data_IF_564515397586
#
_entry.id   IF_564515397586
#
_cell.length_a   1.000
_cell.length_b   1.000
_cell.length_c   1.000
_cell.angle_alpha   90.00
_cell.angle_beta   90.00
_cell.angle_gamma   90.00
#
_symmetry.space_group_name_H-M   'P 1'
#
loop_
_entity.id
_entity.type
_entity.pdbx_description
1 polymer ?
#
# COMPACT_ATOMS: atom_id res chain seq x y z
N UNK A 1 -42.57 17.67 43.55
CA UNK A 1 -41.82 19.02 42.81
C UNK A 1 -41.95 18.14 41.30
N UNK A 2 -42.73 18.86 40.68
CA UNK A 2 -43.31 18.78 39.04
C UNK A 2 -42.42 19.62 38.42
N UNK A 3 -41.27 18.87 37.89
CA UNK A 3 -40.71 19.21 36.27
C UNK A 3 -41.52 19.86 35.43
N UNK A 4 -41.39 20.94 35.25
CA UNK A 4 -42.13 21.86 34.23
C UNK A 4 -42.15 21.49 32.82
N UNK A 5 -42.81 20.21 32.36
CA UNK A 5 -42.38 19.77 31.03
C UNK A 5 -43.16 20.78 29.77
N UNK A 6 -43.46 21.85 30.20
CA UNK A 6 -43.97 22.70 29.22
C UNK A 6 -43.14 23.77 28.25
N UNK A 7 -41.51 23.05 27.71
CA UNK A 7 -40.71 23.55 27.14
C UNK A 7 -40.11 22.36 26.27
N UNK A 8 -40.60 21.27 25.94
CA UNK A 8 -39.73 19.95 25.51
C UNK A 8 -39.61 20.36 23.93
N UNK A 9 -38.94 21.07 23.10
CA UNK A 9 -38.75 21.57 21.97
C UNK A 9 -38.19 19.83 21.09
N UNK A 10 -39.40 19.04 20.59
CA UNK A 10 -39.02 18.02 19.41
C UNK A 10 -38.49 18.63 18.57
N UNK A 11 -37.34 17.66 18.49
CA UNK A 11 -36.29 17.81 16.85
C UNK A 11 -37.16 17.42 16.10
N UNK A 12 -37.36 18.32 14.96
CA UNK A 12 -38.41 17.77 14.21
C UNK A 12 -37.50 16.95 12.73
N UNK A 13 -36.36 17.81 12.45
CA UNK A 13 -34.88 17.71 11.78
C UNK A 13 -33.77 17.13 12.10
N UNK A 14 -33.05 16.09 11.91
CA UNK A 14 -31.40 16.84 11.78
C UNK A 14 -30.54 16.45 9.96
N UNK A 15 -29.90 17.81 9.96
CA UNK A 15 -29.32 17.36 8.74
C UNK A 15 -27.72 17.68 9.43
N UNK A 16 -26.73 16.72 8.56
CA UNK A 16 -25.36 16.38 8.79
C UNK A 16 -25.05 16.48 7.47
N UNK A 17 -24.01 16.64 7.28
CA UNK A 17 -23.24 17.02 6.11
C UNK A 17 -21.60 16.88 6.75
N UNK A 18 -20.52 15.82 5.80
CA UNK A 18 -19.18 15.91 5.89
C UNK A 18 -18.69 15.75 4.68
N UNK A 19 -17.35 15.58 5.01
CA UNK A 19 -16.53 15.31 3.75
C UNK A 19 -15.64 13.81 4.06
N UNK A 20 -15.88 12.94 3.04
CA UNK A 20 -15.11 11.58 3.86
C UNK A 20 -13.94 11.61 2.63
N UNK A 21 -12.41 11.64 2.98
CA UNK A 21 -11.50 11.69 2.68
C UNK A 21 -11.24 10.07 2.59
N UNK A 22 -10.80 9.54 1.39
CA UNK A 22 -10.34 8.10 1.63
C UNK A 22 -9.60 7.73 0.64
N UNK A 23 -8.12 7.40 1.02
CA UNK A 23 -6.54 6.85 0.11
C UNK A 23 -6.31 5.72 0.12
N UNK A 24 -6.09 5.25 -1.07
CA UNK A 24 -5.55 3.57 -1.14
C UNK A 24 -4.44 3.81 -2.19
N UNK A 25 -2.94 3.11 -1.87
CA UNK A 25 -2.41 2.59 -2.83
C UNK A 25 -2.72 1.32 -3.95
N UNK A 26 -3.84 0.86 -3.37
CA UNK A 26 -4.08 -0.64 -4.23
C UNK A 26 -4.90 -0.65 -5.35
N UNK A 27 -5.61 0.90 -5.27
CA UNK A 27 -6.63 1.56 -6.73
C UNK A 27 -6.40 0.94 -7.92
N UNK A 28 -5.02 1.18 -8.30
CA UNK A 28 -4.38 1.26 -9.81
C UNK A 28 -3.29 0.16 -9.33
N UNK A 29 -3.93 -1.16 -10.68
CA UNK A 29 -2.94 -2.19 -11.09
C UNK A 29 -1.43 -1.67 -11.35
N UNK A 30 -0.61 -2.13 -10.49
CA UNK A 30 0.38 -2.00 -9.90
C UNK A 30 0.67 -2.44 -11.18
N UNK A 31 1.53 -1.88 -11.69
CA UNK A 31 2.26 -1.56 -13.10
C UNK A 31 2.89 -3.65 -13.39
N UNK A 32 2.84 -4.22 -14.82
CA UNK A 32 2.75 -5.89 -15.03
C UNK A 32 4.48 -5.83 -14.31
N UNK A 33 4.79 -6.62 -12.71
CA UNK A 33 5.93 -7.22 -12.59
C UNK A 33 5.58 -8.15 -13.17
N UNK A 34 5.80 -8.97 -14.37
CA UNK A 34 5.62 -10.65 -14.69
C UNK A 34 5.92 -11.53 -13.43
N UNK A 35 4.98 -12.90 -13.77
CA UNK A 35 5.47 -13.72 -12.44
C UNK A 35 6.86 -14.06 -12.60
N UNK A 36 7.80 -13.94 -13.47
CA UNK A 36 9.12 -14.61 -13.44
C UNK A 36 9.93 -12.97 -12.27
N UNK A 37 10.16 -11.77 -13.31
CA UNK A 37 10.27 -11.12 -11.99
C UNK A 37 9.98 -10.74 -10.33
N UNK A 38 8.49 -11.08 -10.20
CA UNK A 38 8.06 -11.35 -9.01
C UNK A 38 8.49 -12.18 -7.63
N UNK A 39 9.16 -13.43 -9.04
CA UNK A 39 9.87 -15.10 -8.17
C UNK A 39 11.29 -14.43 -7.96
N UNK A 40 11.70 -13.72 -9.09
CA UNK A 40 13.35 -13.59 -8.84
C UNK A 40 12.97 -12.54 -7.94
N UNK A 41 12.22 -11.14 -7.98
CA UNK A 41 12.79 -10.43 -6.70
C UNK A 41 12.56 -11.30 -5.54
N UNK A 42 11.56 -12.00 -5.49
CA UNK A 42 11.58 -12.49 -3.62
C UNK A 42 12.38 -13.68 -3.64
N UNK A 43 13.17 -14.34 -4.38
CA UNK A 43 14.92 -14.81 -4.03
C UNK A 43 15.85 -13.92 -4.05
N UNK A 44 15.80 -13.42 -4.26
CA UNK A 44 17.01 -12.28 -4.05
C UNK A 44 16.69 -11.00 -2.67
N UNK A 45 15.47 -11.22 -2.43
CA UNK A 45 14.91 -10.57 -1.24
C UNK A 45 15.63 -11.52 -0.12
N UNK A 46 14.98 -12.47 -0.18
CA UNK A 46 15.52 -13.63 1.10
C UNK A 46 16.81 -13.89 0.90
N UNK A 47 17.85 -14.06 -0.25
CA UNK A 47 19.21 -14.37 -0.15
C UNK A 47 19.61 -13.01 0.37
N UNK A 48 18.87 -11.70 0.59
CA UNK A 48 19.81 -10.85 1.01
C UNK A 48 19.63 -10.20 2.34
N UNK A 49 18.29 -10.47 2.48
CA UNK A 49 17.46 -10.33 3.79
C UNK A 49 18.15 -11.33 4.88
N UNK A 50 17.17 -12.04 4.60
CA UNK A 50 17.14 -14.12 5.52
C UNK A 50 18.53 -14.33 5.64
N UNK A 51 19.18 -14.34 4.78
CA UNK A 51 20.71 -14.93 4.22
C UNK A 51 21.84 -14.53 4.16
N UNK A 52 22.15 -13.01 4.41
CA UNK A 52 23.01 -12.23 4.49
C UNK A 52 23.69 -11.84 3.23
N UNK A 53 23.78 -12.80 2.00
CA UNK A 53 24.32 -12.68 1.27
C UNK A 53 24.65 -11.61 0.63
N UNK A 54 25.79 -11.08 -0.53
CA UNK A 54 26.26 -9.88 -1.12
C UNK A 54 25.90 -10.47 -2.45
N UNK A 55 25.57 -9.13 -3.30
CA UNK A 55 25.37 -9.63 -4.49
C UNK A 55 25.76 -10.03 -5.51
N UNK A 56 27.47 -10.16 -4.92
CA UNK A 56 28.09 -10.85 -6.38
C UNK A 56 27.97 -12.39 -5.93
N UNK A 57 27.78 -12.63 -4.97
CA UNK A 57 27.34 -14.08 -4.09
C UNK A 57 25.95 -14.40 -4.95
N UNK A 58 24.69 -13.69 -4.84
CA UNK A 58 23.54 -13.64 -5.30
C UNK A 58 23.45 -14.04 -6.66
N UNK A 59 24.42 -13.20 -7.56
CA UNK A 59 24.32 -13.46 -9.03
C UNK A 59 24.96 -14.71 -9.34
N UNK A 60 26.14 -15.21 -8.93
CA UNK A 60 26.31 -16.61 -9.25
C UNK A 60 25.25 -17.92 -8.44
N UNK A 61 25.27 -17.90 -7.44
CA UNK A 61 24.04 -18.81 -7.32
C UNK A 61 22.59 -18.29 -8.46
N UNK A 62 22.23 -17.65 -8.49
CA UNK A 62 20.86 -17.18 -9.39
C UNK A 62 21.63 -18.21 -11.06
N UNK A 63 22.85 -17.72 -11.05
CA UNK A 63 23.17 -18.15 -12.86
C UNK A 63 23.77 -19.52 -12.87
N UNK A 64 24.01 -20.51 -11.74
CA UNK A 64 23.77 -22.07 -11.23
C UNK A 64 22.69 -22.30 -11.13
N UNK A 65 21.63 -21.66 -11.06
CA UNK A 65 20.11 -22.14 -10.67
C UNK A 65 19.56 -22.25 -11.79
N UNK A 66 20.55 -21.71 -13.04
CA UNK A 66 19.46 -21.08 -14.33
C UNK A 66 18.61 -19.86 -14.80
N UNK A 67 18.62 -18.99 -13.40
CA UNK A 67 18.06 -17.93 -13.54
C UNK A 67 19.18 -16.79 -14.67
N UNK A 68 18.45 -16.30 -15.54
CA UNK A 68 18.97 -15.30 -16.46
C UNK A 68 17.74 -14.05 -17.32
N UNK A 69 18.07 -13.25 -17.83
CA UNK A 69 17.65 -11.90 -17.90
C UNK A 69 16.59 -12.51 -19.48
N UNK A 70 15.21 -11.98 -18.93
CA UNK A 70 14.24 -12.59 -19.88
C UNK A 70 14.60 -11.96 -21.63
N UNK A 71 15.45 -10.87 -21.81
CA UNK A 71 15.08 -10.30 -23.18
C UNK A 71 16.55 -11.25 -24.07
N UNK A 72 17.58 -11.18 -23.48
CA UNK A 72 18.45 -11.59 -23.59
C UNK A 72 19.22 -12.87 -22.96
N UNK A 73 18.81 -13.44 -22.55
CA UNK A 73 19.33 -14.80 -21.91
C UNK A 73 20.64 -14.71 -21.45
N UNK A 74 21.27 -13.41 -20.91
CA UNK A 74 22.37 -13.46 -20.47
C UNK A 74 22.74 -13.62 -19.04
N UNK A 75 23.76 -13.54 -18.35
CA UNK A 75 23.89 -13.34 -16.91
C UNK A 75 23.41 -12.34 -16.57
N UNK A 76 22.95 -12.75 -14.89
CA UNK A 76 22.24 -11.36 -14.00
C UNK A 76 23.55 -11.06 -13.27
N UNK A 77 24.38 -9.94 -13.87
CA UNK A 77 24.94 -9.38 -12.79
C UNK A 77 24.89 -9.07 -11.85
N UNK A 78 25.59 -8.67 -10.73
CA UNK A 78 25.96 -8.33 -9.43
C UNK A 78 24.90 -6.87 -9.60
N UNK A 79 24.82 -5.52 -10.49
CA UNK A 79 24.72 -4.31 -10.71
C UNK A 79 23.09 -5.04 -10.88
N UNK A 80 22.54 -5.73 -11.74
CA UNK A 80 21.06 -6.01 -12.09
C UNK A 80 20.78 -6.69 -10.88
N UNK A 81 21.47 -7.36 -10.06
CA UNK A 81 20.46 -7.65 -8.37
C UNK A 81 20.05 -6.92 -7.96
N UNK A 82 21.22 -6.44 -7.69
CA UNK A 82 20.85 -4.73 -6.99
C UNK A 82 20.06 -3.33 -7.55
N UNK A 83 19.83 -4.08 -8.64
CA UNK A 83 18.50 -2.52 -9.36
C UNK A 83 17.23 -3.67 -9.33
N UNK A 84 17.23 -5.19 -8.83
CA UNK A 84 15.84 -5.87 -8.70
C UNK A 84 15.63 -5.92 -7.26
N UNK A 85 16.55 -6.22 -6.52
CA UNK A 85 16.19 -5.64 -5.20
C UNK A 85 15.85 -4.09 -4.59
N UNK A 86 16.43 -3.14 -5.27
CA UNK A 86 16.23 -1.53 -4.40
C UNK A 86 14.99 -1.04 -5.17
N UNK A 87 14.61 -1.85 -6.83
CA UNK A 87 13.55 -1.29 -7.07
C UNK A 87 12.15 -1.89 -6.76
N UNK A 88 12.41 -3.52 -6.54
CA UNK A 88 11.27 -4.11 -5.61
C UNK A 88 10.77 -3.59 -4.39
N UNK A 89 12.08 -3.22 -3.50
CA UNK A 89 11.46 -2.81 -2.48
C UNK A 89 10.81 -1.35 -2.46
N UNK A 90 11.68 -0.75 -3.37
CA UNK A 90 10.42 0.51 -3.60
C UNK A 90 8.78 0.47 -3.92
N UNK A 91 8.50 -0.79 -4.82
CA UNK A 91 7.55 -0.94 -5.19
C UNK A 91 6.69 -1.82 -4.25
N UNK A 92 6.98 -2.46 -2.92
CA UNK A 92 6.86 -3.15 -2.31
C UNK A 92 6.03 -2.21 -0.88
N UNK A 93 7.77 -1.14 -0.54
CA UNK A 93 6.68 -0.05 -0.11
C UNK A 93 5.72 0.82 -0.90
N UNK A 94 5.53 0.86 -2.01
CA UNK A 94 4.16 1.73 -2.38
C UNK A 94 3.44 0.81 -1.92
N UNK A 95 2.73 -0.60 -2.32
CA UNK A 95 1.74 -1.23 -2.13
C UNK A 95 1.40 -1.47 -0.76
N UNK A 96 2.67 -1.63 0.07
CA UNK A 96 2.31 -1.74 1.47
C UNK A 96 1.65 -0.18 2.30
N UNK A 97 2.03 0.71 1.67
CA UNK A 97 1.82 2.07 1.91
C UNK A 97 0.28 2.51 2.85
N UNK A 98 -0.33 2.60 3.93
CA UNK A 98 -1.36 2.73 4.31
C UNK A 98 -1.22 4.43 4.37
N UNK A 99 -3.26 4.57 4.63
CA UNK A 99 -3.35 6.10 4.68
C UNK A 99 -4.81 6.08 5.72
N UNK A 100 -4.35 6.74 6.03
CA UNK A 100 -5.47 7.31 7.20
C UNK A 100 -6.51 8.01 6.62
N UNK A 101 -8.00 7.38 6.91
CA UNK A 101 -9.41 7.95 6.86
C UNK A 101 -9.59 9.34 7.08
N UNK A 102 -10.32 10.32 6.42
CA UNK A 102 -10.65 11.60 6.97
C UNK A 102 -12.23 11.84 6.99
N UNK A 103 -12.06 12.31 8.22
CA UNK A 103 -13.78 13.37 7.75
C UNK A 103 -13.31 14.80 8.27
N UNK A 104 -13.80 15.44 7.44
CA UNK A 104 -13.27 16.86 7.06
C UNK A 104 -14.71 17.77 6.98
N UNK A 105 -14.73 19.04 7.53
CA UNK A 105 -16.21 19.50 7.32
C UNK A 105 -17.36 18.84 7.67
N UNK A 106 -17.40 18.66 8.99
CA UNK A 106 -19.06 18.11 9.85
C UNK A 106 -19.23 19.93 10.02
N UNK A 107 -20.70 19.21 9.52
CA UNK A 107 -21.54 20.17 10.04
C UNK A 107 -23.03 19.73 10.32
N UNK A 108 -23.52 20.07 11.65
CA UNK A 108 -24.92 19.45 11.90
C UNK A 108 -26.02 20.34 11.94
N UNK A 109 -27.48 20.23 11.60
CA UNK A 109 -28.27 21.59 12.10
C UNK A 109 -29.47 20.56 12.41
N UNK A 110 -29.57 21.47 13.51
CA UNK A 110 -30.68 20.85 14.69
C UNK A 110 -32.36 21.64 14.15
N UNK A 111 -33.39 21.17 13.64
CA UNK A 111 -34.48 21.36 13.11
C UNK A 111 -35.67 21.17 14.28
N UNK A 112 -36.23 22.23 15.07
CA UNK A 112 -36.79 22.52 16.00
C UNK A 112 -38.56 22.31 15.82
N UNK A 113 -39.15 21.43 15.95
CA UNK A 113 -40.84 22.17 16.25
C UNK A 113 -40.88 23.20 17.26
N UNK A 114 -41.62 24.02 16.15
CA UNK A 114 -41.69 25.59 16.69
C UNK A 114 -43.05 25.11 17.79
#
# INVERSE_FOLDING_TARGET
MDLDTSKIKVVESIDLSFDLIVRTSKLTKTSHYNTYQQKLYRIVKFLKEERGIGYRRISHILTEKGYRRVRTNSILKNSYIYTIYSKGKIRENRINRSFDSKIENIKYIFKYSD
#
